data_IF_102370391124
#
_entry.id   IF_102370391124
#
_cell.length_a   1.000
_cell.length_b   1.000
_cell.length_c   1.000
_cell.angle_alpha   90.00
_cell.angle_beta   90.00
_cell.angle_gamma   90.00
#
_symmetry.space_group_name_H-M   'P 1'
#
loop_
_entity.id
_entity.type
_entity.pdbx_description
1 polymer ?
#
# COMPACT_ATOMS: atom_id res chain seq x y z
N UNK A 1 13.98 0.82 20.27
CA UNK A 1 12.76 -0.60 20.08
C UNK A 1 11.70 -0.12 21.20
N UNK A 2 11.82 0.47 22.23
CA UNK A 2 10.62 0.67 22.98
C UNK A 2 8.92 1.14 22.61
N UNK A 3 8.98 1.88 21.71
CA UNK A 3 8.10 2.22 20.44
C UNK A 3 7.66 1.40 18.97
N UNK A 4 8.67 0.46 19.16
CA UNK A 4 8.39 -0.63 18.03
C UNK A 4 6.99 -1.03 17.64
N UNK A 5 6.36 -1.90 18.93
CA UNK A 5 5.25 -2.14 18.56
C UNK A 5 4.36 -1.54 18.50
N UNK A 6 4.60 0.25 19.03
CA UNK A 6 3.35 1.24 18.15
C UNK A 6 3.00 1.58 17.14
N UNK A 7 4.73 1.36 16.53
CA UNK A 7 4.85 2.09 14.92
C UNK A 7 4.09 0.88 14.36
N UNK A 8 4.17 -0.64 14.60
CA UNK A 8 3.55 -1.44 13.64
C UNK A 8 2.47 -1.83 14.48
N UNK A 9 1.50 -1.41 15.29
CA UNK A 9 0.39 -1.06 15.64
C UNK A 9 -0.39 0.13 14.46
N UNK A 10 0.01 1.17 14.37
CA UNK A 10 0.25 2.30 14.08
C UNK A 10 0.01 1.93 12.35
N UNK A 11 1.48 0.97 11.65
CA UNK A 11 1.17 0.57 10.39
C UNK A 11 0.07 -0.48 9.67
N UNK A 12 0.05 -1.77 10.55
CA UNK A 12 -0.70 -2.35 10.41
C UNK A 12 -2.76 -2.26 10.85
N UNK A 13 -2.57 -0.96 11.14
CA UNK A 13 -3.96 -0.26 11.21
C UNK A 13 -4.27 1.10 9.98
N UNK A 14 -3.45 1.26 9.66
CA UNK A 14 -3.97 2.78 8.84
C UNK A 14 -4.00 2.32 7.59
N UNK A 15 -4.92 2.91 6.97
CA UNK A 15 -5.07 2.77 5.19
C UNK A 15 -4.18 2.41 4.36
N UNK A 16 -4.28 1.28 3.85
CA UNK A 16 -2.88 1.26 2.62
C UNK A 16 -3.67 1.53 1.42
N UNK A 17 -3.65 2.50 0.27
CA UNK A 17 -4.16 2.76 -0.99
C UNK A 17 -4.21 1.92 -2.22
N UNK A 18 -2.92 1.25 -1.78
CA UNK A 18 -3.06 0.07 -2.42
C UNK A 18 -3.79 -1.18 -2.71
N UNK A 19 -3.95 -1.67 -1.50
CA UNK A 19 -5.24 -3.06 -0.63
C UNK A 19 -6.14 -2.10 -0.84
N UNK A 20 -6.37 -0.85 -0.66
CA UNK A 20 -7.83 -0.39 -0.49
C UNK A 20 -8.27 -0.27 0.74
N UNK A 21 -7.50 -0.56 1.88
CA UNK A 21 -7.95 -0.99 3.57
C UNK A 21 -6.81 -1.35 4.27
N UNK A 22 -6.40 -1.33 5.70
CA UNK A 22 -5.66 -1.75 6.72
C UNK A 22 -5.39 -3.18 6.85
N UNK A 23 -4.03 -3.73 6.51
CA UNK A 23 -3.21 -4.83 6.70
C UNK A 23 -4.31 -5.71 7.88
N UNK A 24 -4.68 -5.01 9.02
CA UNK A 24 -5.13 -6.32 9.80
C UNK A 24 -6.70 -6.03 9.39
N UNK A 25 -7.60 -5.16 8.71
CA UNK A 25 -8.74 -5.58 8.19
C UNK A 25 -8.57 -6.42 7.51
N UNK A 26 -8.06 -6.44 6.35
CA UNK A 26 -7.54 -7.54 5.41
C UNK A 26 -6.92 -8.95 5.96
N UNK A 27 -6.79 -9.00 6.84
CA UNK A 27 -6.11 -10.48 7.51
C UNK A 27 -7.07 -11.12 8.35
N UNK A 28 -7.95 -10.20 9.33
CA UNK A 28 -8.77 -10.82 10.08
C UNK A 28 -10.38 -10.19 9.76
N UNK A 29 -10.77 -9.72 8.57
CA UNK A 29 -12.03 -9.43 7.89
C UNK A 29 -12.86 -8.33 8.61
N UNK A 30 -12.44 -7.74 9.95
CA UNK A 30 -12.48 -6.92 10.34
C UNK A 30 -11.86 -5.66 11.07
N UNK A 31 -12.38 -5.03 11.67
CA UNK A 31 -11.93 -3.35 12.23
C UNK A 31 -10.69 -3.83 13.75
N UNK A 32 -9.85 -3.06 13.41
CA UNK A 32 -9.37 -3.48 14.75
C UNK A 32 -10.29 -2.55 15.97
N UNK A 33 -10.35 -3.08 17.18
CA UNK A 33 -10.54 -2.53 18.56
C UNK A 33 -9.52 -2.44 19.05
N UNK A 34 -9.42 -1.36 19.31
CA UNK A 34 -8.44 -0.13 20.25
C UNK A 34 -9.36 0.71 21.07
N UNK A 35 -8.46 0.82 21.94
CA UNK A 35 -9.35 2.06 23.12
C UNK A 35 -9.18 3.48 22.35
N UNK A 36 -8.65 3.65 21.35
CA UNK A 36 -9.35 4.85 20.53
C UNK A 36 -9.89 4.97 18.99
N UNK A 37 -10.58 3.45 18.82
CA UNK A 37 -10.76 3.29 17.65
C UNK A 37 -12.29 1.87 18.12
N UNK A 38 -13.54 2.86 19.00
CA UNK A 38 -14.42 1.89 18.98
C UNK A 38 -15.42 1.98 18.12
N UNK A 39 -15.05 1.46 16.82
CA UNK A 39 -16.43 1.12 16.20
C UNK A 39 -17.64 0.27 16.66
N UNK A 40 -19.05 0.57 16.27
CA UNK A 40 -19.82 0.38 17.60
C UNK A 40 -20.00 -1.14 17.95
N UNK A 41 -19.87 -1.90 19.09
CA UNK A 41 -19.99 -2.72 19.61
C UNK A 41 -22.39 -3.14 18.92
N UNK A 42 -22.12 -3.79 18.04
CA UNK A 42 -22.91 -4.08 17.39
C UNK A 42 -22.97 -5.01 15.45
N UNK A 43 -22.27 -4.71 15.02
CA UNK A 43 -22.22 -6.06 13.88
C UNK A 43 -22.10 -6.99 14.34
N UNK A 44 -23.32 -8.01 13.79
CA UNK A 44 -23.97 -9.05 14.55
C UNK A 44 -22.76 -10.02 14.07
N UNK A 45 -22.46 -10.82 15.24
CA UNK A 45 -21.15 -12.00 14.59
C UNK A 45 -21.96 -12.67 13.50
N UNK A 46 -21.05 -12.81 12.88
CA UNK A 46 -20.99 -13.31 11.60
C UNK A 46 -20.53 -14.95 11.96
N UNK A 47 -21.35 -16.08 11.49
CA UNK A 47 -21.17 -16.94 11.92
C UNK A 47 -20.21 -17.55 11.53
N UNK A 48 -19.00 -18.81 11.86
CA UNK A 48 -18.15 -19.08 11.64
C UNK A 48 -17.75 -19.32 10.02
N UNK A 49 -18.47 -19.64 9.26
CA UNK A 49 -18.82 -20.15 7.76
C UNK A 49 -18.81 -18.67 6.86
N UNK A 50 -19.41 -17.75 7.39
CA UNK A 50 -19.59 -16.74 6.56
C UNK A 50 -18.22 -15.59 6.91
N UNK A 51 -17.78 -15.65 7.70
CA UNK A 51 -16.26 -15.40 7.94
C UNK A 51 -15.27 -15.78 7.37
N UNK A 52 -15.31 -17.02 7.20
CA UNK A 52 -14.46 -17.96 6.30
C UNK A 52 -14.21 -16.99 4.64
N UNK A 53 -16.14 -17.31 4.61
CA UNK A 53 -16.03 -17.20 3.04
C UNK A 53 -15.56 -15.90 2.79
N UNK A 54 -16.41 -14.68 3.35
CA UNK A 54 -15.95 -13.19 3.09
C UNK A 54 -14.32 -12.77 3.37
N UNK A 55 -13.48 -13.98 4.41
CA UNK A 55 -12.05 -13.16 4.60
C UNK A 55 -11.17 -14.26 2.62
N UNK A 56 -12.02 -15.51 2.78
CA UNK A 56 -11.17 -15.86 1.62
C UNK A 56 -11.73 -14.80 0.27
N UNK A 57 -12.65 -14.71 0.03
CA UNK A 57 -13.19 -13.04 -1.36
C UNK A 57 -11.93 -12.29 -0.96
N UNK A 58 -12.09 -11.11 0.51
CA UNK A 58 -11.33 -10.49 0.76
C UNK A 58 -9.84 -10.67 0.17
N UNK A 59 -8.79 -12.16 0.56
CA UNK A 59 -8.04 -12.19 0.08
C UNK A 59 -6.99 -12.55 -1.58
N UNK A 60 -8.56 -13.01 -1.87
CA UNK A 60 -8.21 -13.38 -3.78
C UNK A 60 -8.40 -11.38 -4.12
N UNK A 61 -9.53 -10.66 -3.87
CA UNK A 61 -8.99 -9.30 -3.85
C UNK A 61 -7.89 -8.81 -3.24
N UNK A 62 -7.45 -8.81 -2.23
CA UNK A 62 -5.98 -8.07 -1.84
C UNK A 62 -4.82 -8.48 -2.75
N UNK A 63 -4.68 -10.32 -3.26
CA UNK A 63 -3.83 -10.90 -4.11
C UNK A 63 -3.84 -9.84 -5.61
N UNK A 64 -5.06 -9.81 -5.87
CA UNK A 64 -4.76 -9.13 -7.20
C UNK A 64 -4.27 -7.66 -7.12
N UNK A 65 -5.09 -6.62 -6.16
CA UNK A 65 -4.84 -5.60 -5.97
C UNK A 65 -3.42 -5.34 -5.70
N UNK A 66 -2.97 -6.16 -5.21
CA UNK A 66 -1.38 -6.22 -5.16
C UNK A 66 -0.30 -6.69 -6.30
N UNK A 67 -0.78 -7.28 -6.99
CA UNK A 67 -0.30 -7.71 -8.40
C UNK A 67 -0.29 -6.72 -9.00
N UNK A 68 -1.72 -5.86 -9.57
CA UNK A 68 -1.39 -4.61 -10.45
C UNK A 68 -0.84 -3.48 -9.95
N UNK A 69 -0.57 -3.24 -8.36
CA UNK A 69 0.17 -2.54 -8.11
C UNK A 69 1.93 -2.80 -8.22
N UNK A 70 1.89 -3.60 -8.29
CA UNK A 70 3.18 -4.64 -8.49
C UNK A 70 3.87 -4.65 -9.67
N UNK A 71 2.66 -4.45 -10.96
CA UNK A 71 2.97 -4.44 -12.45
C UNK A 71 3.13 -2.72 -12.62
N UNK A 72 1.54 -1.63 -11.60
CA UNK A 72 2.23 -0.50 -12.13
C UNK A 72 3.73 -0.18 -11.22
N UNK A 73 4.33 -0.59 -10.68
CA UNK A 73 6.06 -0.28 -10.42
C UNK A 73 6.77 -0.75 -11.04
N UNK A 74 6.38 -1.97 -12.08
CA UNK A 74 7.30 -2.42 -12.87
C UNK A 74 7.40 -1.76 -14.38
N UNK A 75 6.42 -1.46 -14.45
CA UNK A 75 6.07 -0.42 -16.03
C UNK A 75 7.06 1.06 -15.51
N UNK A 76 6.66 1.33 -14.46
CA UNK A 76 7.76 2.45 -14.36
C UNK A 76 9.17 2.32 -14.72
N UNK A 77 9.56 1.19 -13.74
CA UNK A 77 11.05 0.59 -14.17
C UNK A 77 10.93 0.40 -15.20
N UNK A 78 10.56 -0.24 -16.02
CA UNK A 78 11.11 -0.71 -17.36
C UNK A 78 10.47 0.40 -18.80
N UNK A 79 9.43 0.97 -18.22
CA UNK A 79 9.73 2.31 -19.37
C UNK A 79 10.77 3.24 -19.25
N UNK A 80 11.72 3.62 -18.23
CA UNK A 80 12.50 4.13 -18.08
C UNK A 80 14.10 3.47 -17.75
N UNK A 81 13.93 1.84 -18.08
CA UNK A 81 15.34 1.14 -18.40
C UNK A 81 15.77 1.31 -19.97
N UNK A 82 15.31 2.03 -21.12
CA UNK A 82 15.23 2.55 -22.34
C UNK A 82 15.85 3.61 -21.86
N UNK A 83 16.99 3.86 -22.85
CA UNK A 83 17.20 5.34 -23.40
C UNK A 83 16.16 5.97 -23.58
N UNK A 84 15.80 7.10 -22.67
CA UNK A 84 15.04 8.44 -23.70
C UNK A 84 15.60 8.63 -24.89
N UNK A 85 14.96 8.62 -26.31
CA UNK A 85 15.26 9.51 -27.43
C UNK A 85 14.88 10.89 -27.29
N UNK A 86 15.51 12.04 -27.54
CA UNK A 86 14.81 13.13 -27.63
C UNK A 86 15.06 13.94 -29.35
N UNK A 87 14.09 15.02 -29.80
CA UNK A 87 14.22 15.39 -30.87
C UNK A 87 14.71 16.89 -30.71
N UNK A 88 15.06 17.51 -31.58
CA UNK A 88 15.56 18.94 -31.50
C UNK A 88 14.05 19.32 -31.19
N UNK A 89 14.51 20.63 -30.52
CA UNK A 89 13.32 21.62 -29.96
C UNK A 89 12.05 20.90 -28.60
N UNK A 90 12.98 19.62 -28.13
CA UNK A 90 12.07 19.26 -26.91
C UNK A 90 12.50 19.94 -25.89
N UNK A 91 12.00 20.74 -24.95
CA UNK A 91 12.47 21.07 -23.50
C UNK A 91 12.69 19.76 -22.62
N UNK A 92 13.69 19.81 -22.03
CA UNK A 92 14.28 18.75 -21.03
C UNK A 92 15.04 19.22 -19.59
N UNK A 93 14.20 18.31 -18.59
CA UNK A 93 15.03 19.19 -17.01
C UNK A 93 16.69 18.37 -16.89
N UNK A 94 17.53 19.26 -17.40
CA UNK A 94 19.19 18.89 -16.91
C UNK A 94 19.19 18.28 -15.51
N UNK A 95 19.19 17.36 -15.29
CA UNK A 95 19.23 16.55 -13.76
C UNK A 95 20.80 16.93 -13.45
N UNK A 96 21.11 18.29 -12.55
CA UNK A 96 22.48 18.92 -12.19
C UNK A 96 22.90 18.12 -10.93
N UNK A 97 24.14 17.60 -10.29
CA UNK A 97 24.28 17.61 -9.14
C UNK A 97 24.86 19.33 -8.69
N UNK A 98 24.94 19.86 -7.32
CA UNK A 98 25.61 21.03 -7.64
C UNK A 98 26.88 20.70 -7.40
N UNK A 99 27.73 21.39 -8.29
CA UNK A 99 29.49 20.84 -8.10
C UNK A 99 29.68 21.41 -6.55
N UNK A 100 30.10 20.68 -5.95
CA UNK A 100 31.32 21.50 -4.57
C UNK A 100 32.08 22.12 -5.25
N UNK A 101 32.49 23.37 -5.41
CA UNK A 101 33.80 24.34 -5.64
C UNK A 101 34.59 23.68 -6.39
N UNK A 102 34.29 24.33 -8.09
CA UNK A 102 34.38 24.07 -9.03
C UNK A 102 34.84 25.54 -9.00
N UNK A 103 36.30 26.13 -8.99
CA UNK A 103 36.88 27.32 -9.12
C UNK A 103 37.12 27.35 -10.19
#
# INVERSE_FOLDING_TARGET
ERHLPLVEFSYNNSYHASIKAAPFEALYGRKCRSPFCWAKVGDAQLTGPEIIQETTEKIVQIKQRLQAARDRQKRYVDVRHKPLEFQVSDKVMLKVSPWKGVV
#
